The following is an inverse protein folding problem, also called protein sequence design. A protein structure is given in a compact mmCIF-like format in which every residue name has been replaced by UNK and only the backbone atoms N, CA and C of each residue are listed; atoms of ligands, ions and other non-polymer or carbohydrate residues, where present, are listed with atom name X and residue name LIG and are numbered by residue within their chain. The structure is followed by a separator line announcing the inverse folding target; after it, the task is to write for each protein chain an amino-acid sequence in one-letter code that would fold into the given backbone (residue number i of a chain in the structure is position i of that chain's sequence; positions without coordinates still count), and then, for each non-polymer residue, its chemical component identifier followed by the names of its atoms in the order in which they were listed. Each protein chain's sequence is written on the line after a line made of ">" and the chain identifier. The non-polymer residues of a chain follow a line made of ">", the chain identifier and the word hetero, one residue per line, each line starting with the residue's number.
data_IF_750327946669
#
_entry.id   IF_750327946669
#
_cell.length_a   1.000
_cell.length_b   1.000
_cell.length_c   1.000
_cell.angle_alpha   90.00
_cell.angle_beta   90.00
_cell.angle_gamma   90.00
#
_symmetry.space_group_name_H-M   'P 1'
#
loop_
_entity.id
_entity.type
_entity.pdbx_description
1 polymer ?
#
# COMPACT_ATOMS: atom_id res chain seq x y z
N UNK A 1 -17.99 43.64 2.08
CA UNK A 1 -18.14 41.69 2.10
C UNK A 1 -17.26 41.39 2.42
N UNK A 2 -16.90 41.22 3.50
CA UNK A 2 -15.60 40.51 3.85
C UNK A 2 -15.55 38.84 4.40
N UNK A 3 -14.27 38.81 3.78
CA UNK A 3 -13.24 37.69 3.31
C UNK A 3 -13.63 36.10 3.83
N UNK A 4 -14.80 35.25 3.10
CA UNK A 4 -14.65 34.00 4.20
C UNK A 4 -13.81 33.06 4.41
N UNK A 5 -13.29 33.16 5.55
CA UNK A 5 -12.43 32.74 6.29
C UNK A 5 -12.68 30.89 6.39
N UNK A 6 -11.85 30.26 5.35
CA UNK A 6 -12.30 28.83 5.21
C UNK A 6 -11.19 28.57 6.71
N UNK A 7 -12.08 28.03 7.65
CA UNK A 7 -11.71 27.18 8.77
C UNK A 7 -10.76 25.95 8.58
N UNK A 8 -9.51 26.06 8.87
CA UNK A 8 -7.74 24.80 8.56
C UNK A 8 -8.60 23.47 8.89
N UNK A 9 -8.35 22.60 7.84
CA UNK A 9 -8.82 21.48 8.14
C UNK A 9 -7.62 20.54 8.74
N UNK A 10 -8.22 20.69 10.79
CA UNK A 10 -7.53 19.89 11.79
C UNK A 10 -7.89 18.68 11.51
N UNK A 11 -7.20 17.33 10.96
CA UNK A 11 -6.90 16.31 10.46
C UNK A 11 -6.59 14.99 9.62
N UNK A 12 -5.34 15.88 8.73
CA UNK A 12 -4.81 14.44 8.52
C UNK A 12 -3.64 13.71 9.31
N UNK A 13 -4.94 13.00 9.85
CA UNK A 13 -4.42 11.79 10.56
C UNK A 13 -2.90 10.99 9.88
N UNK A 14 -1.49 11.39 10.13
CA UNK A 14 -0.77 10.81 10.35
C UNK A 14 -0.75 9.14 10.88
N UNK A 15 -1.50 8.35 10.02
CA UNK A 15 -1.38 6.87 10.29
C UNK A 15 0.22 7.06 10.28
N UNK A 16 0.47 6.32 11.37
CA UNK A 16 1.77 5.66 11.93
C UNK A 16 2.28 4.93 10.74
N UNK A 17 2.64 5.11 9.72
CA UNK A 17 3.14 4.13 8.27
C UNK A 17 4.66 3.82 9.67
N UNK A 18 4.07 2.61 9.94
CA UNK A 18 5.05 1.30 10.18
C UNK A 18 6.08 0.98 8.62
N UNK A 19 6.68 1.60 8.64
CA UNK A 19 7.72 1.40 7.82
C UNK A 19 8.16 -0.05 7.49
N UNK A 20 7.00 -1.34 6.82
CA UNK A 20 7.19 -2.62 6.94
C UNK A 20 8.58 -2.41 5.89
N UNK A 21 9.25 -3.58 5.69
CA UNK A 21 9.90 -3.94 4.81
C UNK A 21 9.63 -4.92 3.52
N UNK A 22 10.38 -4.41 2.22
CA UNK A 22 9.44 -5.54 1.45
C UNK A 22 9.80 -7.23 1.58
N UNK A 23 8.18 -7.69 1.78
CA UNK A 23 8.47 -9.00 1.89
C UNK A 23 8.70 -9.88 0.90
N UNK A 24 9.61 -9.17 0.01
CA UNK A 24 10.06 -9.82 -1.07
C UNK A 24 12.14 -10.90 -1.05
N UNK A 25 11.92 -11.59 -1.65
CA UNK A 25 13.29 -12.64 -1.60
C UNK A 25 14.33 -12.08 -1.64
N UNK A 26 15.48 -11.48 -0.83
CA UNK A 26 16.28 -10.23 -1.00
C UNK A 26 15.98 -9.37 -1.17
N UNK A 27 14.74 -8.75 -0.74
CA UNK A 27 14.62 -7.05 -0.97
C UNK A 27 14.78 -6.66 0.75
N UNK A 28 15.62 -5.74 0.58
CA UNK A 28 15.72 -4.34 1.94
C UNK A 28 14.79 -2.87 1.69
N UNK A 29 14.27 -2.67 0.24
CA UNK A 29 13.37 -1.70 0.14
C UNK A 29 12.28 -1.66 1.30
N UNK A 30 11.76 -0.58 1.69
CA UNK A 30 10.26 -0.32 1.73
C UNK A 30 9.59 -0.17 1.68
N UNK A 31 8.66 -1.35 2.43
CA UNK A 31 7.02 -2.31 1.79
C UNK A 31 5.88 -1.05 1.70
N UNK A 32 6.30 -0.20 0.95
CA UNK A 32 5.14 1.05 0.78
C UNK A 32 3.63 0.56 0.30
N UNK A 33 3.79 -0.56 -0.48
CA UNK A 33 2.64 -1.20 -1.00
C UNK A 33 2.17 -2.28 -0.15
N UNK A 34 0.57 -2.67 0.16
CA UNK A 34 -0.02 -3.54 0.41
C UNK A 34 -0.31 -4.64 -0.75
N UNK A 35 -0.15 -5.65 -1.10
CA UNK A 35 -0.81 -6.40 -2.09
C UNK A 35 -1.43 -8.12 -0.86
N UNK A 36 -2.40 -8.49 -1.51
CA UNK A 36 -3.25 -10.09 -0.74
C UNK A 36 -2.21 -11.06 -0.88
N UNK A 37 -2.28 -11.76 -0.02
CA UNK A 37 -1.23 -12.71 -0.26
C UNK A 37 -1.26 -13.81 -0.80
N UNK A 38 -2.83 -14.28 -0.28
CA UNK A 38 -3.83 -15.43 -1.98
C UNK A 38 -4.79 -14.64 -1.85
N UNK A 39 -5.05 -15.78 -3.42
CA UNK A 39 -6.46 -15.11 -3.74
C UNK A 39 -7.67 -16.01 -2.89
N UNK A 40 -7.37 -16.57 -2.22
CA UNK A 40 -8.25 -17.74 -1.09
C UNK A 40 -8.40 -16.77 0.33
N UNK A 41 -6.88 -16.23 0.06
CA UNK A 41 -7.27 -15.43 1.68
C UNK A 41 -6.74 -13.83 1.31
N UNK A 42 -8.09 -12.92 1.65
CA UNK A 42 -7.59 -11.69 0.87
C UNK A 42 -7.79 -10.87 2.30
N UNK A 43 -7.78 -11.60 3.56
CA UNK A 43 -7.59 -10.64 4.62
C UNK A 43 -6.72 -10.67 5.09
N UNK A 44 -4.97 -11.12 4.42
CA UNK A 44 -3.71 -11.01 4.43
C UNK A 44 -3.31 -10.43 3.60
N UNK A 45 -2.43 -9.21 4.20
CA UNK A 45 -1.55 -8.21 3.58
C UNK A 45 0.07 -8.16 3.78
N UNK A 46 0.50 -8.11 2.26
CA UNK A 46 2.01 -8.59 2.86
C UNK A 46 2.14 -7.29 2.13
N UNK A 47 3.63 -6.51 2.63
CA UNK A 47 3.75 -5.42 1.78
C UNK A 47 5.00 -5.67 0.92
N UNK A 48 4.90 -4.83 -0.37
CA UNK A 48 6.10 -5.04 -0.91
C UNK A 48 6.77 -3.54 -1.41
N UNK A 49 7.98 -2.99 -2.03
CA UNK A 49 7.99 -2.45 -2.31
C UNK A 49 7.69 -2.02 -3.93
N UNK A 50 7.70 -0.82 -4.77
CA UNK A 50 7.25 -0.42 -6.12
C UNK A 50 7.75 -1.80 -7.13
N UNK A 51 8.44 -2.10 -6.87
CA UNK A 51 9.54 -3.07 -8.04
C UNK A 51 8.71 -4.48 -8.33
N UNK A 52 8.67 -4.86 -5.96
CA UNK A 52 8.01 -6.39 -6.16
C UNK A 52 6.48 -6.38 -6.60
N UNK A 53 6.13 -5.42 -5.70
CA UNK A 53 4.23 -5.30 -6.19
C UNK A 53 3.90 -5.10 -7.52
N UNK A 54 5.02 -5.03 -8.49
CA UNK A 54 4.36 -4.77 -10.05
C UNK A 54 4.58 -6.29 -10.40
N UNK A 55 5.83 -6.84 -10.14
CA UNK A 55 5.67 -8.68 -10.54
C UNK A 55 4.98 -9.18 -9.91
N UNK A 56 4.29 -8.99 -8.45
CA UNK A 56 3.61 -9.58 -8.15
C UNK A 56 1.91 -9.48 -8.50
N UNK A 57 1.65 -8.28 -9.22
CA UNK A 57 0.58 -7.98 -9.87
C UNK A 57 0.46 -8.57 -11.25
N UNK A 58 1.62 -8.34 -12.01
CA UNK A 58 1.93 -8.98 -13.19
C UNK A 58 1.41 -10.39 -13.19
N UNK A 59 2.24 -11.43 -12.22
CA UNK A 59 1.76 -12.84 -11.95
C UNK A 59 0.62 -12.84 -11.63
N UNK A 60 -0.23 -12.02 -10.54
CA UNK A 60 -1.75 -11.79 -10.48
C UNK A 60 -2.42 -12.24 -11.44
N UNK A 61 -2.61 -12.90 -12.30
CA UNK A 61 -3.89 -12.81 -13.35
C UNK A 61 -5.05 -13.35 -12.87
N UNK A 62 -5.50 -12.26 -12.68
CA UNK A 62 -7.03 -11.54 -12.24
C UNK A 62 -8.04 -12.65 -13.63
N UNK A 63 -7.20 -12.75 -14.80
CA UNK A 63 -8.31 -12.43 -15.80
C UNK A 63 -7.99 -14.14 -16.17
N UNK A 64 -7.37 -15.08 -15.74
CA UNK A 64 -6.98 -16.69 -15.99
C UNK A 64 -8.83 -17.18 -15.66
N UNK A 65 -9.62 -17.64 -16.43
CA UNK A 65 -10.92 -17.61 -16.27
C UNK A 65 -12.15 -17.72 -17.46
#
# INVERSE_FOLDING_TARGET
>A
MTEAKIPEIRGLKEETSQTKKCEAEHCLEDGIYPAPRNRDDLRSYVWFCLQHVREYNKGWNYFDG
#
